data_IF_703616866911
#
_entry.id   IF_703616866911
#
_cell.length_a   1.000
_cell.length_b   1.000
_cell.length_c   1.000
_cell.angle_alpha   90.00
_cell.angle_beta   90.00
_cell.angle_gamma   90.00
#
_symmetry.space_group_name_H-M   'P 1'
#
loop_
_entity.id
_entity.type
_entity.pdbx_description
1 polymer ?
#
# COMPACT_ATOMS: atom_id res chain seq x y z
N UNK A 1 12.50 -41.22 28.16
CA UNK A 1 12.18 -40.03 26.86
C UNK A 1 12.20 -39.06 28.08
N UNK A 2 13.06 -37.65 28.29
CA UNK A 2 13.45 -36.93 28.88
C UNK A 2 12.10 -35.43 28.40
N UNK A 3 11.66 -35.40 29.26
CA UNK A 3 10.57 -34.34 29.31
C UNK A 3 10.87 -32.99 29.23
N UNK A 4 12.30 -32.76 28.96
CA UNK A 4 13.16 -31.34 28.82
C UNK A 4 13.30 -31.18 27.62
N UNK A 5 13.78 -32.26 26.66
CA UNK A 5 14.05 -32.19 25.22
C UNK A 5 12.90 -32.24 24.41
N UNK A 6 11.39 -32.45 24.81
CA UNK A 6 10.32 -32.07 23.99
C UNK A 6 9.50 -30.90 24.30
N UNK A 7 10.30 -30.05 25.53
CA UNK A 7 9.59 -28.89 26.10
C UNK A 7 10.77 -27.60 24.76
N UNK A 8 11.80 -28.02 25.25
CA UNK A 8 13.06 -27.34 24.13
C UNK A 8 12.85 -27.39 22.41
N UNK A 9 12.19 -28.69 22.12
CA UNK A 9 11.60 -28.96 20.21
C UNK A 9 10.74 -27.98 20.71
N UNK A 10 9.57 -27.49 21.50
CA UNK A 10 8.34 -26.81 21.07
C UNK A 10 8.38 -25.75 20.93
N UNK A 11 9.92 -24.87 21.99
CA UNK A 11 10.21 -23.76 22.06
C UNK A 11 10.84 -23.35 21.22
N UNK A 12 11.90 -23.82 20.29
CA UNK A 12 12.54 -23.65 19.05
C UNK A 12 11.45 -23.28 17.96
N UNK A 13 10.08 -24.12 17.98
CA UNK A 13 9.16 -24.43 17.08
C UNK A 13 8.58 -22.56 16.43
N UNK A 14 9.00 -21.80 16.96
CA UNK A 14 8.27 -20.04 16.99
C UNK A 14 9.16 -19.92 15.86
N UNK A 15 8.68 -20.54 15.32
CA UNK A 15 8.98 -19.87 13.35
C UNK A 15 8.86 -18.52 12.98
N UNK A 16 9.49 -17.75 12.81
CA UNK A 16 9.02 -16.48 12.49
C UNK A 16 8.54 -16.58 11.04
N UNK A 17 6.81 -16.77 11.13
CA UNK A 17 6.32 -16.87 9.66
C UNK A 17 6.06 -14.99 8.95
N UNK A 18 6.84 -14.91 8.41
CA UNK A 18 6.76 -13.36 7.99
C UNK A 18 5.79 -13.85 6.84
N UNK A 19 4.31 -13.87 7.48
CA UNK A 19 2.89 -13.65 6.03
C UNK A 19 3.10 -12.53 5.14
N UNK A 20 3.00 -13.12 4.37
CA UNK A 20 3.16 -11.17 3.58
C UNK A 20 1.31 -11.00 4.12
N UNK A 21 1.40 -9.90 4.21
CA UNK A 21 0.08 -9.33 4.47
C UNK A 21 -0.34 -8.67 3.05
N UNK A 22 -2.08 -9.02 2.59
CA UNK A 22 -3.26 -8.21 2.21
C UNK A 22 -3.16 -7.01 2.98
N UNK A 23 -3.54 -5.94 1.70
CA UNK A 23 -3.55 -4.75 2.33
C UNK A 23 -4.15 -4.01 1.34
N UNK A 24 -5.67 -3.96 2.18
CA UNK A 24 -7.18 -3.45 1.02
C UNK A 24 -7.09 -2.25 0.79
N UNK A 25 -7.66 -2.16 -0.51
CA UNK A 25 -7.71 -0.85 -1.14
C UNK A 25 -9.01 -0.70 -2.09
N UNK A 26 -9.80 0.12 -1.64
CA UNK A 26 -10.98 -0.16 -2.37
C UNK A 26 -11.20 0.95 -3.25
N UNK A 27 -11.89 0.90 -4.77
CA UNK A 27 -11.71 1.42 -5.77
C UNK A 27 -13.11 1.68 -6.28
N UNK A 28 -13.19 2.92 -6.48
CA UNK A 28 -14.81 3.59 -6.28
C UNK A 28 -15.09 3.70 -5.22
N UNK A 29 -15.03 4.95 -4.29
CA UNK A 29 -16.02 5.19 -3.24
C UNK A 29 -17.53 5.54 -2.77
N UNK A 30 -18.17 5.62 -1.56
CA UNK A 30 -19.39 5.96 -1.28
C UNK A 30 -20.20 6.48 -2.25
N UNK A 31 -20.99 6.13 -2.35
CA UNK A 31 -22.14 7.13 -3.43
C UNK A 31 -21.33 7.19 -4.66
N UNK A 32 -20.92 6.61 -5.02
CA UNK A 32 -20.54 6.32 -6.62
C UNK A 32 -19.00 7.63 -6.99
N UNK A 33 -18.01 7.84 -5.74
CA UNK A 33 -17.29 9.22 -5.39
C UNK A 33 -16.26 7.96 -6.31
N UNK A 34 -15.08 8.81 -7.44
CA UNK A 34 -14.25 8.52 -7.69
C UNK A 34 -13.21 8.60 -7.21
N UNK A 35 -12.85 7.43 -6.33
CA UNK A 35 -11.92 7.79 -4.98
C UNK A 35 -11.18 6.34 -4.92
N UNK A 36 -9.95 6.60 -4.39
CA UNK A 36 -8.68 5.34 -4.09
C UNK A 36 -9.21 5.47 -2.45
N UNK A 37 -9.70 4.16 -1.48
CA UNK A 37 -9.73 4.45 -0.31
C UNK A 37 -8.72 2.88 0.24
N UNK A 38 -7.75 3.46 1.60
CA UNK A 38 -7.43 4.46 1.39
C UNK A 38 -6.42 5.22 0.14
N UNK A 39 -6.28 6.33 -0.17
CA UNK A 39 -6.00 7.00 -1.11
C UNK A 39 -4.13 6.84 -0.95
N UNK A 40 -3.88 6.65 0.45
CA UNK A 40 -2.75 6.98 0.85
C UNK A 40 -2.11 4.94 1.67
N UNK A 41 -1.71 4.19 0.93
CA UNK A 41 -1.16 3.10 1.13
C UNK A 41 -0.07 2.88 1.37
N UNK A 42 0.76 2.31 3.11
CA UNK A 42 1.93 2.11 4.00
C UNK A 42 1.65 0.62 3.48
N UNK A 43 2.91 -0.04 3.18
CA UNK A 43 2.91 -1.50 2.69
C UNK A 43 4.43 -1.75 3.19
N UNK A 44 5.07 -2.87 3.35
CA UNK A 44 6.38 -3.43 3.35
C UNK A 44 6.66 -4.57 2.16
N UNK A 45 7.75 -4.27 1.22
CA UNK A 45 8.38 -5.51 0.74
C UNK A 45 7.92 -6.67 1.24
N UNK A 46 6.83 -7.74 0.27
CA UNK A 46 6.90 -8.61 0.21
C UNK A 46 4.88 -8.85 0.50
N UNK A 47 4.50 -7.59 0.84
CA UNK A 47 3.44 -7.37 1.17
C UNK A 47 2.19 -7.92 -0.39
N UNK A 48 1.40 -7.41 -0.01
CA UNK A 48 0.35 -7.38 -1.61
C UNK A 48 -0.66 -6.47 -1.03
N UNK A 49 -0.53 -5.54 -2.65
CA UNK A 49 -2.03 -4.48 -2.52
C UNK A 49 -3.24 -5.12 -3.20
N UNK A 50 -4.55 -5.28 -2.29
CA UNK A 50 -5.87 -5.62 -3.14
C UNK A 50 -6.73 -4.82 -3.40
N UNK A 51 -6.58 -4.61 -4.45
CA UNK A 51 -7.42 -3.39 -4.87
C UNK A 51 -8.62 -4.34 -5.77
N UNK A 52 -10.11 -3.66 -4.30
CA UNK A 52 -10.93 -4.45 -4.49
C UNK A 52 -12.21 -3.21 -5.40
N UNK A 53 -13.13 -3.39 -6.75
CA UNK A 53 -13.85 -2.48 -7.48
C UNK A 53 -15.34 -2.40 -6.48
N UNK A 54 -15.68 -1.21 -5.78
CA UNK A 54 -16.76 -1.59 -4.76
C UNK A 54 -17.80 -0.55 -6.32
N UNK A 55 -17.67 0.47 -6.80
CA UNK A 55 -18.48 0.85 -7.66
C UNK A 55 -17.70 1.17 -8.68
N UNK A 56 -18.60 1.87 -10.00
CA UNK A 56 -17.94 2.32 -11.11
C UNK A 56 -17.10 1.74 -12.25
N UNK A 57 -16.46 2.35 -13.09
CA UNK A 57 -15.57 2.10 -13.80
C UNK A 57 -14.49 2.76 -13.72
N UNK A 58 -13.14 1.72 -12.91
CA UNK A 58 -11.99 2.31 -12.90
C UNK A 58 -10.97 1.68 -13.47
N UNK A 59 -9.51 2.36 -13.80
CA UNK A 59 -8.31 1.70 -13.95
C UNK A 59 -7.28 2.17 -12.80
N UNK A 60 -6.82 0.94 -12.59
CA UNK A 60 -5.19 1.60 -11.68
C UNK A 60 -3.63 1.59 -12.87
N UNK A 61 -3.32 2.56 -12.90
CA UNK A 61 -2.32 3.19 -13.90
C UNK A 61 -1.34 3.90 -12.97
N UNK A 62 -0.16 3.34 -12.88
CA UNK A 62 0.65 4.24 -12.55
C UNK A 62 1.52 5.64 -12.96
N UNK A 63 1.70 6.71 -12.40
CA UNK A 63 2.23 7.27 -12.90
C UNK A 63 3.72 8.12 -12.10
N UNK A 64 4.24 8.37 -13.08
CA UNK A 64 5.65 9.22 -12.87
C UNK A 64 5.46 10.27 -11.87
N UNK A 65 6.39 10.36 -10.83
CA UNK A 65 6.14 11.11 -9.16
C UNK A 65 6.20 12.71 -10.14
N UNK A 66 6.43 13.32 -10.90
CA UNK A 66 6.65 14.75 -11.63
C UNK A 66 5.30 14.63 -12.21
N UNK A 67 4.81 14.20 -12.43
CA UNK A 67 3.20 14.27 -13.88
C UNK A 67 1.99 13.42 -12.94
N UNK A 68 1.15 14.50 -12.91
CA UNK A 68 -0.12 14.10 -12.57
C UNK A 68 -0.95 13.57 -14.13
N UNK A 69 -2.10 12.33 -13.58
CA UNK A 69 -2.49 11.66 -14.63
C UNK A 69 -2.12 10.79 -16.02
N UNK A 70 -0.47 10.80 -15.47
CA UNK A 70 0.28 10.45 -17.02
C UNK A 70 0.62 9.05 -16.91
N UNK A 71 0.72 8.47 -17.62
CA UNK A 71 1.57 6.68 -17.51
C UNK A 71 2.76 6.92 -17.26
N UNK A 72 3.56 6.22 -16.44
CA UNK A 72 4.58 5.80 -15.84
C UNK A 72 5.56 5.68 -17.33
N UNK A 73 6.66 5.91 -17.56
CA UNK A 73 7.57 5.21 -18.84
C UNK A 73 8.55 3.84 -17.86
N UNK A 74 8.29 4.23 -17.13
CA UNK A 74 8.88 2.71 -16.00
C UNK A 74 8.91 1.71 -16.90
N UNK A 75 9.76 0.64 -17.15
CA UNK A 75 9.69 -0.70 -16.99
C UNK A 75 9.18 -1.98 -16.22
N UNK A 76 9.28 -1.19 -14.61
CA UNK A 76 8.66 -1.81 -13.68
C UNK A 76 7.01 -1.15 -13.54
N UNK A 77 6.67 -0.36 -14.53
CA UNK A 77 5.21 0.50 -13.96
C UNK A 77 3.75 -0.29 -13.80
N UNK A 78 3.30 -0.54 -12.62
CA UNK A 78 2.08 -1.61 -12.80
C UNK A 78 1.18 -0.82 -13.39
N UNK A 79 0.06 -1.67 -13.82
CA UNK A 79 -1.25 -1.52 -14.53
C UNK A 79 -2.47 -2.21 -13.89
N UNK A 80 -3.51 -1.93 -13.98
CA UNK A 80 -4.36 -3.13 -14.20
C UNK A 80 -4.97 -3.88 -15.17
N UNK A 81 -4.40 -3.43 -16.23
CA UNK A 81 -4.35 -3.61 -17.60
C UNK A 81 -5.63 -3.08 -18.36
N UNK A 82 -6.70 -2.16 -17.95
CA UNK A 82 -7.69 -1.71 -18.16
C UNK A 82 -8.41 -1.09 -17.12
N UNK A 83 -9.62 -0.81 -17.67
CA UNK A 83 -10.73 0.06 -17.39
C UNK A 83 -12.01 -1.03 -16.63
N UNK A 84 -11.81 -1.66 -15.33
CA UNK A 84 -12.98 -2.27 -14.94
C UNK A 84 -14.15 -2.35 -14.63
N UNK A 85 -15.31 -2.60 -14.68
CA UNK A 85 -16.74 -2.46 -13.85
C UNK A 85 -16.40 -2.99 -12.29
N UNK A 86 -17.36 -2.22 -11.15
CA UNK A 86 -17.29 -3.45 -10.34
C UNK A 86 -18.33 -4.69 -10.15
N UNK A 87 -18.68 -5.67 -10.01
CA UNK A 87 -17.17 -6.08 -8.81
C UNK A 87 -16.09 -6.60 -9.88
N UNK A 88 -15.30 -6.22 -8.78
CA UNK A 88 -13.99 -6.71 -9.48
C UNK A 88 -12.19 -6.64 -8.35
N UNK A 89 -11.67 -7.72 -8.44
CA UNK A 89 -10.35 -7.49 -7.78
C UNK A 89 -9.11 -7.94 -8.38
N UNK A 90 -7.90 -7.14 -7.88
CA UNK A 90 -6.82 -7.26 -8.83
C UNK A 90 -5.53 -6.85 -7.50
N UNK A 91 -4.71 -7.88 -7.78
CA UNK A 91 -3.46 -8.09 -6.08
C UNK A 91 -2.48 -7.36 -6.75
N UNK A 92 -1.68 -6.29 -6.57
CA UNK A 92 -0.32 -5.64 -6.78
C UNK A 92 0.41 -6.41 -5.79
N UNK A 93 1.11 -7.42 -5.95
CA UNK A 93 2.48 -8.23 -5.15
C UNK A 93 3.46 -6.69 -5.07
N UNK A 94 4.26 -6.13 -3.68
CA UNK A 94 4.86 -5.35 -3.90
C UNK A 94 6.57 -5.83 -3.86
N UNK A 95 7.12 -5.64 -4.50
CA UNK A 95 8.73 -6.30 -4.46
C UNK A 95 9.60 -5.13 -4.42
N UNK A 96 9.60 -3.94 -4.70
CA UNK A 96 10.57 -2.99 -4.61
C UNK A 96 10.32 -1.45 -3.44
N UNK A 97 11.07 -1.41 -3.10
CA UNK A 97 10.50 -0.18 -1.71
C UNK A 97 10.56 1.02 -2.23
N UNK A 98 9.81 1.92 -2.23
CA UNK A 98 9.80 3.08 -2.38
C UNK A 98 8.46 4.15 -2.53
N UNK A 99 8.18 5.01 -3.20
CA UNK A 99 7.21 5.72 -2.83
C UNK A 99 6.82 5.67 -4.17
N UNK A 100 5.57 5.20 -4.47
CA UNK A 100 4.69 5.21 -6.40
C UNK A 100 3.07 6.00 -6.15
N UNK A 101 2.87 6.40 -7.39
CA UNK A 101 2.09 7.23 -7.27
C UNK A 101 0.83 6.88 -8.32
N UNK A 102 -0.06 6.49 -8.42
CA UNK A 102 -1.14 6.03 -9.32
C UNK A 102 -2.19 6.76 -9.53
N UNK A 103 -3.16 6.49 -10.64
CA UNK A 103 -4.09 7.20 -11.07
C UNK A 103 -5.23 6.42 -11.86
N UNK A 104 -6.63 6.81 -11.54
CA UNK A 104 -7.74 5.98 -12.83
C UNK A 104 -7.19 7.26 -14.16
N UNK A 105 -7.25 6.59 -14.90
CA UNK A 105 -7.39 6.81 -16.51
C UNK A 105 -8.54 6.68 -17.03
N UNK A 106 -9.72 6.78 -16.47
CA UNK A 106 -10.87 6.90 -17.11
C UNK A 106 -10.97 8.38 -17.30
N UNK A 107 -11.59 8.82 -18.92
CA UNK A 107 -11.59 10.61 -19.34
C UNK A 107 -12.40 10.70 -17.54
N UNK A 108 -12.05 12.11 -17.34
CA UNK A 108 -12.42 12.97 -16.13
C UNK A 108 -12.14 12.63 -14.62
N UNK A 109 -11.72 11.39 -14.36
CA UNK A 109 -12.00 10.24 -13.11
C UNK A 109 -10.24 10.97 -12.19
N UNK A 110 -9.27 11.47 -13.12
CA UNK A 110 -7.98 11.81 -12.38
C UNK A 110 -7.84 13.39 -12.20
N UNK A 111 -8.37 14.42 -13.37
CA UNK A 111 -8.35 15.99 -12.95
C UNK A 111 -8.62 16.51 -11.65
N UNK A 112 -7.89 17.31 -10.86
CA UNK A 112 -8.50 17.88 -10.05
C UNK A 112 -9.88 19.09 -10.29
N UNK A 113 -10.80 18.54 -9.37
CA UNK A 113 -11.67 19.82 -9.89
C UNK A 113 -12.59 18.65 -9.99
N UNK A 114 -12.45 17.58 -10.62
CA UNK A 114 -14.00 16.50 -10.90
C UNK A 114 -13.47 15.58 -9.88
N UNK A 115 -12.98 15.35 -8.86
CA UNK A 115 -12.79 14.21 -7.95
C UNK A 115 -11.31 13.39 -7.98
N UNK A 116 -10.57 13.89 -8.44
CA UNK A 116 -9.08 13.77 -8.43
C UNK A 116 -8.62 12.01 -7.80
N UNK A 117 -9.07 11.22 -9.06
CA UNK A 117 -8.90 9.74 -8.20
C UNK A 117 -7.31 9.36 -8.49
N UNK A 118 -6.68 9.89 -7.42
CA UNK A 118 -5.32 9.34 -7.18
C UNK A 118 -5.24 8.68 -5.87
N UNK A 119 -4.01 7.86 -6.07
CA UNK A 119 -3.01 7.25 -4.79
C UNK A 119 -1.71 7.68 -4.95
N UNK A 120 -1.46 6.79 -3.45
CA UNK A 120 0.08 6.88 -3.14
C UNK A 120 0.22 5.85 -2.46
N UNK A 121 1.82 4.81 -2.97
CA UNK A 121 1.97 3.59 -2.15
C UNK A 121 3.04 4.43 -1.55
N UNK A 122 3.25 3.31 -0.40
CA UNK A 122 4.53 4.32 0.54
C UNK A 122 5.35 2.59 0.85
N UNK A 123 5.91 2.30 0.53
CA UNK A 123 6.49 0.43 0.42
C UNK A 123 8.19 0.58 1.06
N UNK A 124 7.74 0.43 2.27
CA UNK A 124 9.21 0.17 3.29
C UNK A 124 10.25 -0.81 2.84
N UNK A 125 11.67 -1.15 3.11
CA UNK A 125 11.80 -2.32 3.22
C UNK A 125 12.63 -2.68 4.47
N UNK A 126 11.82 -3.47 4.92
CA UNK A 126 12.28 -4.66 6.15
C UNK A 126 13.50 -4.85 6.58
N UNK A 127 14.27 -4.64 5.58
CA UNK A 127 15.95 -4.89 5.54
C UNK A 127 16.54 -3.80 5.76
N UNK A 128 16.69 -2.57 5.46
CA UNK A 128 16.89 -1.06 5.66
C UNK A 128 17.35 -1.18 7.18
N UNK A 129 18.90 -0.83 6.82
CA UNK A 129 19.54 -0.32 8.05
C UNK A 129 18.82 0.36 9.30
N UNK A 130 18.42 0.34 9.86
CA UNK A 130 17.82 1.15 11.02
C UNK A 130 18.25 2.62 11.38
N UNK A 131 17.62 3.07 10.28
CA UNK A 131 17.83 5.29 11.04
C UNK A 131 17.08 4.67 11.83
N UNK A 132 17.64 4.30 13.73
CA UNK A 132 17.32 4.43 14.81
C UNK A 132 17.70 5.62 15.29
N UNK A 133 17.06 6.30 14.70
CA UNK A 133 16.69 7.81 15.43
C UNK A 133 16.47 7.63 17.03
N UNK A 134 17.02 8.47 17.74
CA UNK A 134 16.59 8.18 18.70
C UNK A 134 14.80 9.11 19.31
N UNK A 135 14.35 8.35 19.05
CA UNK A 135 12.63 9.12 19.51
C UNK A 135 13.01 9.09 20.94
N UNK A 136 13.19 10.47 21.34
CA UNK A 136 13.27 10.79 22.38
C UNK A 136 11.91 10.92 22.72
N UNK A 137 11.22 10.44 23.81
CA UNK A 137 10.11 10.27 24.79
C UNK A 137 10.19 11.04 25.31
N UNK A 138 10.32 12.84 24.79
CA UNK A 138 9.66 13.89 26.21
C UNK A 138 8.30 13.49 26.55
N UNK A 139 8.06 12.60 27.54
CA UNK A 139 6.85 13.14 28.49
C UNK A 139 7.28 13.97 29.15
N UNK A 140 6.53 15.25 29.68
CA UNK A 140 6.70 16.21 30.22
C UNK A 140 7.28 16.94 30.99
N UNK A 141 8.02 17.69 31.23
CA UNK A 141 8.16 18.60 32.35
C UNK A 141 7.52 20.15 32.48
N UNK A 142 6.91 20.58 33.31
CA UNK A 142 6.17 21.92 33.26
C UNK A 142 7.37 22.86 34.06
N UNK A 143 7.44 23.65 33.40
CA UNK A 143 8.53 25.03 34.74
C UNK A 143 8.08 26.47 33.63
N UNK A 144 7.38 27.44 34.20
CA UNK A 144 7.04 28.85 33.63
C UNK A 144 8.07 29.31 33.98
N UNK A 145 7.61 30.55 33.25
CA UNK A 145 8.41 31.94 33.49
C UNK A 145 7.98 32.88 32.30
#
# INVERSE_FOLDING_TARGET
>A
MNKTLSIYLFLLGIIIYAHAADIMVEVGGPKGKNAFIPNVVLATVGDNIVFTWKTGKHSIIESDAAKICSMSSRSDAFTSGGAFMAPKQWTLPVDVAGKRRFYCGVPGHCTPGFGGMEGTLIIRNPNAPGKTGPGKVSSGLVVSY
#
